data_IF_367614301946
#
_entry.id   IF_367614301946
#
_cell.length_a   1.000
_cell.length_b   1.000
_cell.length_c   1.000
_cell.angle_alpha   90.00
_cell.angle_beta   90.00
_cell.angle_gamma   90.00
#
_symmetry.space_group_name_H-M   'P 1'
#
loop_
_entity.id
_entity.type
_entity.pdbx_description
1 polymer ?
#
# COMPACT_ATOMS: atom_id res chain seq x y z
N UNK A 1 1.84 -0.52 12.21
CA UNK A 1 2.81 -0.91 12.40
C UNK A 1 3.00 -2.55 11.81
N UNK A 2 4.03 -3.28 11.61
CA UNK A 2 4.33 -4.51 11.55
C UNK A 2 5.97 -4.91 11.40
N UNK A 3 6.45 -5.93 12.02
CA UNK A 3 7.79 -6.38 11.84
C UNK A 3 7.91 -6.64 10.46
N UNK A 4 9.03 -7.07 9.43
CA UNK A 4 8.95 -7.76 8.48
C UNK A 4 9.83 -9.09 8.80
N UNK A 5 10.15 -9.96 8.09
CA UNK A 5 11.33 -11.30 8.21
C UNK A 5 12.65 -10.70 8.94
N UNK A 6 13.27 -9.77 8.73
CA UNK A 6 14.41 -9.74 9.28
C UNK A 6 14.25 -8.88 10.52
N UNK A 7 12.65 -9.12 10.90
CA UNK A 7 12.65 -7.91 12.00
C UNK A 7 12.80 -6.78 12.66
N UNK A 8 12.95 -6.25 11.09
CA UNK A 8 12.67 -4.38 10.78
C UNK A 8 10.83 -4.08 11.48
N UNK A 9 11.34 -2.94 12.22
CA UNK A 9 9.64 -2.20 12.44
C UNK A 9 9.33 -1.64 10.97
N UNK A 10 8.23 -1.78 10.48
CA UNK A 10 7.72 -0.55 9.67
C UNK A 10 6.51 -0.08 10.33
N UNK A 11 5.99 1.10 9.53
CA UNK A 11 4.89 1.89 9.78
C UNK A 11 4.29 2.25 8.62
N UNK A 12 2.75 2.68 8.76
CA UNK A 12 2.40 3.76 7.80
C UNK A 12 1.69 5.04 8.57
N UNK A 13 1.97 5.95 7.56
CA UNK A 13 1.59 7.28 7.98
C UNK A 13 1.17 7.64 7.31
N UNK A 14 -0.72 8.80 8.22
CA UNK A 14 -1.69 9.38 7.47
C UNK A 14 -0.83 10.63 7.69
N UNK A 15 -1.08 11.32 6.38
CA UNK A 15 -0.76 12.51 5.69
C UNK A 15 -1.83 13.70 6.80
N UNK A 16 -1.14 14.60 6.29
CA UNK A 16 -2.07 16.21 7.18
C UNK A 16 -2.77 16.32 6.10
N UNK A 17 -3.97 17.09 6.74
CA UNK A 17 -5.21 17.83 6.02
C UNK A 17 -4.98 19.04 5.48
N UNK A 18 -5.65 19.54 4.13
CA UNK A 18 -5.94 20.68 3.64
C UNK A 18 -4.50 21.93 3.92
N UNK A 19 -3.64 20.74 3.01
CA UNK A 19 -2.21 21.69 3.28
C UNK A 19 -2.19 22.75 2.20
N UNK A 20 -1.81 23.81 1.96
CA UNK A 20 -1.18 24.56 1.21
C UNK A 20 -0.18 25.59 0.86
N UNK A 21 0.37 25.61 -0.13
CA UNK A 21 1.40 26.02 -0.26
C UNK A 21 1.57 26.88 -1.18
N UNK A 22 1.80 27.99 -1.44
CA UNK A 22 1.30 29.18 -2.15
C UNK A 22 2.59 29.40 -3.35
N UNK A 23 3.74 29.02 -3.25
CA UNK A 23 4.65 29.02 -3.93
C UNK A 23 4.71 27.62 -4.65
N UNK A 24 3.93 26.59 -3.91
CA UNK A 24 3.75 25.21 -5.01
C UNK A 24 2.54 25.08 -5.79
N UNK A 25 1.73 26.35 -6.04
CA UNK A 25 0.44 26.14 -6.57
C UNK A 25 -0.57 26.33 -5.93
N UNK A 26 -0.68 27.34 -4.32
CA UNK A 26 -1.46 27.33 -3.50
C UNK A 26 -2.02 26.31 -2.97
N UNK A 27 -3.77 25.72 -3.18
CA UNK A 27 -4.23 24.52 -2.65
C UNK A 27 -3.54 23.24 -3.30
N UNK A 28 -2.76 22.64 -2.58
CA UNK A 28 -2.45 21.24 -3.19
C UNK A 28 -2.98 20.36 -2.48
N UNK A 29 -3.91 20.11 -1.43
CA UNK A 29 -4.27 18.75 -0.46
C UNK A 29 -4.81 18.22 -1.58
N UNK A 30 -5.66 17.97 -2.30
CA UNK A 30 -5.84 17.11 -3.28
C UNK A 30 -5.24 15.70 -3.90
N UNK A 31 -3.79 15.56 -3.94
CA UNK A 31 -3.13 14.66 -4.15
C UNK A 31 -1.96 14.98 -3.31
N UNK A 32 -1.68 15.77 -2.06
CA UNK A 32 -0.33 15.84 -1.30
C UNK A 32 -1.35 16.57 0.11
N UNK A 33 -0.70 16.00 1.21
CA UNK A 33 0.85 15.38 1.44
C UNK A 33 0.94 13.85 0.94
N UNK A 34 1.57 13.09 0.79
CA UNK A 34 1.38 11.70 0.61
C UNK A 34 1.15 10.67 1.79
N UNK A 35 0.32 9.98 1.64
CA UNK A 35 0.91 8.98 2.75
C UNK A 35 1.95 8.28 2.68
N UNK A 36 2.53 7.66 3.88
CA UNK A 36 4.16 7.27 3.80
C UNK A 36 4.10 5.82 4.14
N UNK A 37 5.12 4.99 3.63
CA UNK A 37 5.70 3.73 3.99
C UNK A 37 6.64 4.28 4.76
N UNK A 38 7.01 4.11 5.84
CA UNK A 38 8.26 3.81 6.64
C UNK A 38 8.99 3.29 7.01
N UNK A 39 9.75 2.95 7.30
CA UNK A 39 11.27 1.90 7.59
C UNK A 39 11.67 2.67 8.90
N UNK A 40 11.83 1.80 10.12
CA UNK A 40 12.24 2.34 11.61
C UNK A 40 13.74 1.30 11.67
N UNK A 41 14.59 1.54 10.81
CA UNK A 41 15.81 1.12 11.14
C UNK A 41 17.06 2.17 11.00
N UNK A 42 16.20 3.49 11.64
CA UNK A 42 17.43 4.77 12.23
C UNK A 42 17.73 4.41 13.50
N UNK A 43 18.65 5.19 14.05
CA UNK A 43 18.75 5.51 15.31
C UNK A 43 17.48 6.33 15.85
N UNK A 44 17.71 5.63 17.19
CA UNK A 44 16.86 6.35 18.05
C UNK A 44 16.62 7.82 18.22
N UNK A 45 15.47 8.63 17.54
CA UNK A 45 15.43 9.82 17.99
C UNK A 45 15.56 10.42 16.17
N UNK A 46 15.75 9.57 15.16
CA UNK A 46 15.72 9.50 13.75
C UNK A 46 14.57 10.20 13.55
N UNK A 47 14.31 11.48 12.67
CA UNK A 47 13.28 12.65 12.55
C UNK A 47 12.74 12.10 11.33
N UNK A 48 11.23 11.93 11.06
CA UNK A 48 10.32 11.51 9.76
C UNK A 48 9.71 12.80 9.01
N UNK A 49 10.44 13.63 9.76
CA UNK A 49 9.64 15.37 8.87
C UNK A 49 8.56 16.08 9.89
N UNK A 50 7.35 15.78 10.49
CA UNK A 50 6.31 15.88 11.44
C UNK A 50 7.14 16.48 12.21
N UNK A 51 6.71 18.19 13.01
CA UNK A 51 5.75 18.75 12.17
C UNK A 51 6.26 20.03 11.15
N UNK A 52 7.59 19.90 10.66
CA UNK A 52 8.07 20.40 10.10
C UNK A 52 8.22 20.58 8.83
N UNK A 53 8.30 18.92 8.26
CA UNK A 53 7.96 18.52 6.69
C UNK A 53 7.44 17.87 6.36
N UNK A 54 6.74 17.51 4.75
CA UNK A 54 5.77 16.78 4.37
C UNK A 54 6.05 16.25 3.30
N UNK A 55 5.59 14.74 2.88
CA UNK A 55 6.10 14.38 1.65
C UNK A 55 4.97 14.74 0.41
N UNK A 56 6.12 15.11 -1.01
CA UNK A 56 4.71 14.74 -2.05
C UNK A 56 4.57 13.51 -2.44
N UNK A 57 3.74 13.52 -2.77
CA UNK A 57 2.89 12.64 -3.96
C UNK A 57 3.11 12.99 -5.60
N UNK A 58 2.26 14.23 -5.46
CA UNK A 58 2.10 14.51 -6.91
C UNK A 58 1.75 16.40 -6.82
N UNK A 59 2.55 16.87 -7.17
CA UNK A 59 2.79 18.50 -7.56
C UNK A 59 2.86 19.04 -8.85
N UNK A 60 2.11 19.85 -9.28
CA UNK A 60 1.90 20.45 -10.45
C UNK A 60 3.69 20.34 -11.10
N UNK A 61 3.77 19.58 -12.59
CA UNK A 61 5.28 19.47 -12.99
C UNK A 61 5.93 21.07 -13.25
N UNK A 62 5.48 21.95 -12.82
CA UNK A 62 6.45 22.87 -12.72
C UNK A 62 6.95 23.70 -11.39
N UNK A 63 6.43 22.78 -10.43
CA UNK A 63 7.00 22.95 -8.91
C UNK A 63 6.94 21.73 -8.36
N UNK A 64 6.72 20.73 -9.19
CA UNK A 64 7.13 19.42 -8.69
C UNK A 64 8.77 18.76 -8.63
N UNK A 65 9.10 18.49 -7.65
CA UNK A 65 10.57 17.46 -7.49
C UNK A 65 10.77 16.03 -8.20
N UNK A 66 9.54 15.16 -7.89
CA UNK A 66 9.04 13.87 -8.01
C UNK A 66 8.67 13.39 -6.69
N UNK A 67 7.91 12.35 -6.95
CA UNK A 67 6.82 11.95 -5.60
C UNK A 67 7.85 11.32 -4.62
N UNK A 68 7.84 11.37 -2.98
CA UNK A 68 8.61 11.27 -2.36
C UNK A 68 9.63 11.95 -1.72
N UNK A 69 9.76 13.40 -3.01
CA UNK A 69 10.77 14.60 -2.04
C UNK A 69 9.91 15.29 -1.07
N UNK A 70 10.71 15.71 -0.54
CA UNK A 70 10.21 16.07 0.92
C UNK A 70 10.14 17.56 1.35
N UNK A 71 9.53 18.00 1.56
CA UNK A 71 9.24 19.76 1.65
C UNK A 71 8.88 20.14 2.85
N UNK A 72 9.09 21.44 3.36
CA UNK A 72 8.95 22.32 4.85
C UNK A 72 7.12 22.56 4.72
N UNK A 73 6.83 23.14 6.16
CA UNK A 73 5.45 23.13 6.19
C UNK A 73 5.33 24.37 5.88
N UNK A 74 4.41 25.41 5.72
CA UNK A 74 4.18 26.66 5.16
C UNK A 74 4.39 27.51 6.30
N UNK A 75 4.34 27.29 7.32
CA UNK A 75 4.89 27.89 8.42
C UNK A 75 6.06 28.05 8.99
N UNK A 76 6.81 27.20 8.32
CA UNK A 76 8.31 26.72 8.68
C UNK A 76 9.29 27.31 7.50
N UNK A 77 8.45 27.15 6.30
CA UNK A 77 9.32 27.16 4.95
C UNK A 77 10.46 28.55 5.06
N UNK A 78 9.85 29.82 5.71
CA UNK A 78 10.61 30.98 5.64
C UNK A 78 10.96 30.76 7.18
N UNK A 79 11.62 30.24 7.82
CA UNK A 79 13.04 29.72 8.91
C UNK A 79 13.72 29.12 8.39
N UNK A 80 14.39 28.56 9.16
CA UNK A 80 15.82 27.86 9.68
C UNK A 80 15.67 25.93 9.01
N UNK A 81 14.24 26.36 9.06
CA UNK A 81 13.72 24.28 8.50
C UNK A 81 12.76 24.95 7.56
N UNK A 82 13.38 25.58 6.12
CA UNK A 82 13.10 25.30 4.66
C UNK A 82 13.30 24.25 4.75
N UNK A 83 12.82 23.93 2.83
CA UNK A 83 12.90 22.79 2.24
C UNK A 83 14.28 22.28 2.10
N UNK A 84 15.22 22.90 1.83
CA UNK A 84 16.45 22.15 2.51
C UNK A 84 16.98 21.51 3.64
N UNK A 85 16.69 22.26 4.78
CA UNK A 85 16.88 21.88 6.18
C UNK A 85 16.32 19.92 5.97
N UNK A 86 14.67 20.43 5.22
CA UNK A 86 13.73 19.46 5.56
C UNK A 86 14.09 17.91 4.77
N UNK A 87 14.69 18.06 3.65
CA UNK A 87 15.41 17.23 2.77
C UNK A 87 17.07 16.84 3.00
N UNK A 88 17.31 17.66 3.95
CA UNK A 88 18.29 16.96 4.63
C UNK A 88 18.45 16.05 6.26
N UNK A 89 17.32 16.30 7.00
CA UNK A 89 17.38 16.22 8.14
C UNK A 89 16.40 15.77 8.46
N UNK A 90 15.54 15.22 7.36
CA UNK A 90 14.16 13.92 7.76
C UNK A 90 15.15 12.30 7.04
N UNK A 91 14.49 11.16 7.30
CA UNK A 91 14.28 10.14 7.05
C UNK A 91 13.13 9.97 5.93
N UNK A 92 13.51 9.95 4.85
CA UNK A 92 12.25 9.82 3.57
C UNK A 92 11.90 8.48 3.89
N UNK A 93 10.87 8.50 3.50
CA UNK A 93 9.74 7.57 3.24
C UNK A 93 10.30 6.46 2.13
N UNK A 94 9.96 5.28 2.24
CA UNK A 94 10.42 3.67 1.53
C UNK A 94 9.49 3.91 0.40
N UNK A 95 8.42 4.32 0.21
CA UNK A 95 7.59 4.35 -0.01
C UNK A 95 6.65 6.01 -0.06
N UNK A 96 5.78 6.36 -0.78
CA UNK A 96 5.18 7.30 -1.18
C UNK A 96 3.88 7.07 -1.77
N UNK A 97 2.64 6.68 -1.17
CA UNK A 97 1.62 6.66 -1.17
C UNK A 97 0.02 7.83 -1.25
N UNK A 98 -0.54 7.47 -2.35
CA UNK A 98 -1.33 8.54 -2.80
C UNK A 98 -2.07 9.30 -1.25
N UNK A 99 -2.42 10.61 -1.41
CA UNK A 99 -3.23 11.13 -0.18
C UNK A 99 -4.09 11.11 -0.06
N UNK A 100 -4.77 11.45 1.28
CA UNK A 100 -6.01 10.87 1.83
C UNK A 100 -6.49 9.47 1.94
N UNK A 101 -5.71 8.70 1.42
CA UNK A 101 -5.78 6.86 1.29
C UNK A 101 -6.29 6.34 2.45
N UNK A 102 -5.42 7.08 3.55
CA UNK A 102 -5.59 6.62 5.58
C UNK A 102 -5.47 5.48 5.65
N UNK A 103 -4.14 5.03 5.55
CA UNK A 103 -3.11 3.73 5.63
C UNK A 103 -3.39 3.30 7.26
N UNK A 104 -4.05 2.50 7.79
CA UNK A 104 -3.98 1.98 9.10
C UNK A 104 -3.75 0.77 9.39
N UNK A 105 -3.78 -0.37 9.02
CA UNK A 105 -3.39 -1.60 9.10
C UNK A 105 -1.94 -2.00 8.26
N UNK A 106 -1.40 -2.86 8.19
CA UNK A 106 -0.40 -3.18 7.56
C UNK A 106 0.16 -4.92 8.11
N UNK A 107 0.75 -5.52 7.07
CA UNK A 107 0.80 -6.98 7.72
C UNK A 107 2.23 -7.71 6.33
N UNK A 108 3.01 -7.93 6.56
CA UNK A 108 3.89 -8.96 5.72
C UNK A 108 3.22 -10.25 5.15
N UNK A 109 3.24 -10.76 4.42
CA UNK A 109 3.01 -11.97 4.10
C UNK A 109 4.16 -12.84 4.36
N UNK A 110 4.40 -13.98 5.27
CA UNK A 110 5.47 -15.03 5.45
C UNK A 110 5.01 -16.50 4.95
N UNK A 111 5.83 -16.97 3.80
CA UNK A 111 5.29 -18.11 3.60
C UNK A 111 5.56 -19.54 4.79
N UNK A 112 6.34 -19.10 5.65
CA UNK A 112 7.06 -20.07 6.19
C UNK A 112 6.41 -20.57 7.72
N UNK A 113 5.76 -19.05 8.14
CA UNK A 113 4.62 -19.73 8.90
C UNK A 113 3.52 -20.02 8.40
N UNK A 114 3.18 -19.97 7.25
CA UNK A 114 1.90 -20.56 6.89
C UNK A 114 2.12 -22.66 7.07
N UNK A 115 3.65 -22.61 6.20
CA UNK A 115 3.97 -23.78 6.55
C UNK A 115 4.43 -24.56 7.57
N UNK A 116 4.17 -24.24 8.46
CA UNK A 116 4.33 -24.13 9.90
C UNK A 116 3.20 -24.61 10.40
N UNK A 117 2.19 -24.28 9.66
CA UNK A 117 0.59 -23.87 10.03
C UNK A 117 -0.09 -25.51 10.40
N UNK A 118 -1.68 -25.04 10.78
CA UNK A 118 -1.97 -26.90 11.11
C UNK A 118 -2.38 -27.30 9.39
N UNK A 119 -2.73 -28.42 9.04
CA UNK A 119 -2.41 -29.66 8.65
C UNK A 119 -2.48 -28.61 7.28
N UNK A 120 -1.95 -28.69 5.72
CA UNK A 120 -2.68 -28.73 4.73
C UNK A 120 -3.91 -29.26 4.14
N UNK A 121 -4.13 -30.29 4.53
CA UNK A 121 -5.47 -30.58 4.35
C UNK A 121 -6.35 -30.17 5.02
N UNK A 122 -6.40 -29.34 6.71
CA UNK A 122 -7.59 -28.08 7.39
C UNK A 122 -6.90 -26.47 5.71
N UNK A 123 -5.98 -26.68 5.54
CA UNK A 123 -6.32 -25.23 5.18
C UNK A 123 -6.54 -25.14 3.67
N UNK A 124 -6.28 -26.16 2.74
CA UNK A 124 -6.96 -26.50 1.40
C UNK A 124 -8.67 -26.38 1.18
N UNK A 125 -9.00 -27.08 2.68
CA UNK A 125 -10.09 -27.01 1.73
C UNK A 125 -11.39 -26.06 2.70
N UNK A 126 -10.73 -25.12 2.69
CA UNK A 126 -11.70 -23.63 3.32
C UNK A 126 -10.64 -22.73 2.41
N UNK A 127 -10.33 -22.84 1.79
CA UNK A 127 -9.24 -21.32 0.83
C UNK A 127 -8.26 -21.56 0.53
N UNK A 128 -7.61 -21.16 -0.35
CA UNK A 128 -6.13 -21.44 -0.98
C UNK A 128 -5.34 -20.38 -0.30
N UNK A 129 -3.59 -20.21 0.54
CA UNK A 129 -3.36 -19.53 0.49
C UNK A 129 -2.55 -18.93 -0.75
N UNK A 130 -1.84 -17.51 -0.06
CA UNK A 130 -1.41 -16.61 -1.43
C UNK A 130 -0.03 -17.50 -1.59
N UNK A 131 0.57 -17.23 -2.97
CA UNK A 131 1.43 -17.94 -3.38
C UNK A 131 2.39 -18.06 -3.31
N UNK A 132 3.82 -18.75 -2.86
CA UNK A 132 4.91 -18.33 -2.75
C UNK A 132 5.72 -17.13 -3.45
N UNK A 133 5.31 -16.94 -4.37
CA UNK A 133 6.32 -15.91 -4.83
C UNK A 133 5.70 -14.43 -4.18
N UNK A 134 4.72 -14.48 -3.59
CA UNK A 134 4.74 -12.76 -2.45
C UNK A 134 5.10 -13.27 -0.89
N UNK A 135 5.99 -14.27 -1.03
CA UNK A 135 6.56 -14.39 0.45
C UNK A 135 7.48 -12.83 0.61
N UNK A 136 7.75 -12.25 2.11
CA UNK A 136 7.83 -10.77 1.67
C UNK A 136 7.53 -9.74 1.39
N UNK A 137 5.95 -9.72 0.56
CA UNK A 137 5.44 -8.90 0.42
C UNK A 137 4.29 -8.26 1.44
N UNK A 138 4.41 -6.62 1.18
CA UNK A 138 3.50 -6.29 2.67
C UNK A 138 1.69 -5.72 1.86
N UNK A 139 1.16 -5.96 2.96
CA UNK A 139 -0.65 -5.69 2.50
C UNK A 139 -1.08 -4.27 3.61
N UNK A 140 -1.42 -3.60 2.98
CA UNK A 140 -2.18 -2.49 3.62
C UNK A 140 -3.44 -2.03 3.39
N UNK A 141 -4.14 -2.06 4.72
CA UNK A 141 -5.83 -1.64 4.55
C UNK A 141 -5.65 -0.31 4.49
N UNK A 142 -6.48 0.19 3.36
CA UNK A 142 -6.35 1.70 3.48
C UNK A 142 -7.87 2.41 3.53
N UNK A 143 -8.51 3.16 4.56
CA UNK A 143 -9.54 3.39 5.39
C UNK A 143 -10.37 3.87 4.20
N UNK A 144 -9.50 5.15 3.69
CA UNK A 144 -10.19 5.71 2.48
C UNK A 144 -10.62 7.46 3.61
N UNK A 145 -10.58 7.98 1.93
CA UNK A 145 -10.04 9.74 2.40
C UNK A 145 -11.77 10.29 2.77
N UNK A 146 -11.97 11.16 3.47
CA UNK A 146 -12.11 12.37 3.65
C UNK A 146 -12.43 14.13 3.40
N UNK A 147 -10.85 14.06 3.32
CA UNK A 147 -10.49 15.31 2.77
C UNK A 147 -9.98 15.42 1.34
N UNK A 148 -10.79 14.77 0.27
CA UNK A 148 -10.29 14.83 -1.01
C UNK A 148 -12.07 14.61 -2.28
N UNK A 149 -11.61 15.49 -2.84
CA UNK A 149 -13.03 15.78 -3.74
C UNK A 149 -13.16 14.72 -4.37
N UNK A 150 -12.30 13.76 -5.12
CA UNK A 150 -12.37 12.23 -5.41
C UNK A 150 -12.02 11.59 -4.63
N UNK A 151 -12.59 10.39 -4.35
CA UNK A 151 -12.52 10.09 -3.26
C UNK A 151 -11.08 8.50 -3.44
N UNK A 152 -10.28 8.25 -2.46
CA UNK A 152 -9.38 7.46 -2.76
C UNK A 152 -9.66 6.62 -1.47
N UNK A 153 -8.58 5.40 -1.58
CA UNK A 153 -8.39 4.32 -0.76
C UNK A 153 -9.90 3.64 -0.64
N UNK A 154 -10.13 3.20 0.42
CA UNK A 154 -11.33 2.32 0.66
C UNK A 154 -11.09 0.89 -0.32
N UNK A 155 -9.72 0.33 0.15
CA UNK A 155 -9.38 -0.80 -0.48
C UNK A 155 -8.38 -1.29 0.23
N UNK A 156 -8.07 -2.63 -0.22
CA UNK A 156 -7.18 -3.79 0.34
C UNK A 156 -5.53 -3.17 -0.66
N UNK A 157 -5.03 -3.05 -0.58
CA UNK A 157 -3.43 -3.34 -1.40
C UNK A 157 -2.28 -4.10 -0.81
N UNK A 158 -1.53 -4.05 -1.81
CA UNK A 158 -0.32 -4.77 -1.63
C UNK A 158 1.20 -4.26 -2.32
N UNK A 159 1.92 -3.87 -1.62
CA UNK A 159 2.90 -3.64 -2.17
C UNK A 159 4.19 -4.90 -2.27
N UNK A 160 4.21 -5.25 -3.77
CA UNK A 160 5.54 -5.66 -3.87
C UNK A 160 6.82 -5.74 -3.09
N UNK A 161 7.80 -6.62 -2.74
CA UNK A 161 9.51 -6.72 -1.98
C UNK A 161 9.83 -7.26 -2.75
N UNK A 162 11.31 -7.21 -2.70
CA UNK A 162 12.63 -7.94 -3.21
C UNK A 162 13.04 -8.94 -2.14
N UNK A 163 11.79 -9.72 -1.40
CA UNK A 163 11.89 -11.02 -1.22
C UNK A 163 11.56 -10.44 0.15
N UNK A 164 11.52 -11.50 1.58
CA UNK A 164 11.71 -11.45 2.58
C UNK A 164 12.42 -10.47 3.42
N UNK A 165 12.23 -9.11 4.08
CA UNK A 165 13.03 -8.29 4.68
C UNK A 165 13.81 -7.59 3.73
N UNK A 166 13.21 -7.30 2.18
CA UNK A 166 13.57 -6.57 1.43
C UNK A 166 13.34 -4.91 1.47
N UNK A 167 13.20 -4.71 0.37
CA UNK A 167 12.66 -3.29 0.28
C UNK A 167 11.59 -3.12 -0.91
N UNK A 168 10.79 -2.27 -1.08
CA UNK A 168 9.49 -2.14 -1.61
C UNK A 168 9.83 -1.93 -3.10
N UNK A 169 9.70 -2.53 -4.21
CA UNK A 169 9.86 -2.69 -5.86
C UNK A 169 8.30 -1.98 -6.24
N UNK A 170 8.49 -1.63 -7.38
CA UNK A 170 7.33 -0.69 -7.97
C UNK A 170 6.01 -0.07 -7.29
N UNK A 171 5.12 -0.01 -7.78
CA UNK A 171 3.88 0.67 -7.25
C UNK A 171 2.93 0.04 -6.16
N UNK A 172 1.88 0.64 -5.59
CA UNK A 172 1.19 -0.18 -4.56
C UNK A 172 0.07 -1.05 -5.88
N UNK A 173 -0.09 -1.63 -5.45
CA UNK A 173 -1.41 -2.73 -6.63
C UNK A 173 -2.41 -2.68 -5.44
N UNK A 174 -3.58 -2.61 -6.33
CA UNK A 174 -4.98 -2.65 -6.00
C UNK A 174 -5.81 -4.26 -5.43
N UNK A 175 -5.52 -5.17 -4.31
CA UNK A 175 -5.81 -6.17 -3.87
C UNK A 175 -7.78 -6.22 -4.19
N UNK A 176 -7.78 -5.55 -3.28
CA UNK A 176 -9.61 -5.86 -3.01
C UNK A 176 -10.06 -3.96 -2.88
N UNK A 177 -11.15 -3.75 -4.16
CA UNK A 177 -11.34 -2.73 -4.32
C UNK A 177 -12.66 -2.35 -5.10
N UNK A 178 -13.51 -1.12 -4.88
CA UNK A 178 -14.91 -1.07 -5.49
C UNK A 178 -15.05 -0.91 -7.06
N UNK A 179 -15.33 -2.00 -7.63
CA UNK A 179 -15.19 -1.69 -8.74
C UNK A 179 -16.28 -0.75 -9.78
N UNK A 180 -16.94 -0.11 -9.04
CA UNK A 180 -17.42 0.57 -9.69
C UNK A 180 -17.10 2.45 -9.90
N UNK A 181 -18.26 3.19 -10.16
CA UNK A 181 -17.55 4.69 -10.20
C UNK A 181 -17.57 5.27 -9.09
N UNK A 182 -16.34 5.29 -8.49
CA UNK A 182 -15.54 5.86 -7.75
C UNK A 182 -15.36 5.16 -6.59
N UNK A 183 -14.56 5.43 -5.80
CA UNK A 183 -13.67 4.60 -4.60
C UNK A 183 -14.80 4.00 -3.73
N UNK A 184 -15.62 4.61 -3.19
CA UNK A 184 -16.90 4.52 -1.77
C UNK A 184 -17.88 3.18 -2.16
N UNK A 185 -17.44 2.41 -1.60
CA UNK A 185 -18.60 1.35 -1.66
C UNK A 185 -19.94 1.84 -1.01
N UNK A 186 -20.74 1.19 -2.18
CA UNK A 186 -22.49 1.06 -1.43
C UNK A 186 -22.63 0.80 0.02
N UNK A 187 -21.66 -0.77 0.25
CA UNK A 187 -21.86 -1.45 1.35
C UNK A 187 -20.91 -0.51 2.56
N UNK A 188 -20.55 0.64 2.17
CA UNK A 188 -19.82 1.28 3.69
C UNK A 188 -18.79 0.71 3.52
N UNK A 189 -17.73 0.21 3.12
CA UNK A 189 -16.56 -1.11 2.96
C UNK A 189 -15.53 0.02 3.87
N UNK A 190 -14.89 0.33 4.76
CA UNK A 190 -13.81 0.90 4.81
C UNK A 190 -12.62 -0.16 6.01
N UNK A 191 -11.68 -0.64 4.81
CA UNK A 191 -10.58 -1.65 5.74
C UNK A 191 -9.88 -0.66 6.85
N UNK A 192 -9.39 -1.73 7.88
CA UNK A 192 -8.80 -1.04 9.19
C UNK A 192 -7.46 -1.91 9.15
N UNK A 193 -7.89 -2.85 9.84
CA UNK A 193 -6.28 -3.77 9.83
C UNK A 193 -6.31 -4.92 8.74
N UNK A 194 -4.93 -5.36 8.55
CA UNK A 194 -5.28 -6.56 7.78
C UNK A 194 -4.20 -7.78 8.46
N UNK A 195 -4.66 -8.75 8.65
CA UNK A 195 -3.79 -10.07 9.09
C UNK A 195 -3.42 -11.30 8.26
N UNK A 196 -2.72 -12.00 8.31
CA UNK A 196 -2.62 -13.53 7.56
C UNK A 196 -2.98 -14.48 8.94
N UNK A 197 -3.82 -15.66 8.42
CA UNK A 197 -4.30 -16.40 9.88
C UNK A 197 -3.27 -17.16 9.13
N UNK A 198 -3.09 -18.41 10.01
CA UNK A 198 -2.29 -19.60 9.76
C UNK A 198 -2.60 -20.31 8.30
N UNK A 199 -3.42 -20.03 7.42
CA UNK A 199 -3.36 -20.81 6.35
C UNK A 199 -2.83 -20.18 5.34
N UNK A 200 -2.32 -18.76 5.65
CA UNK A 200 -1.92 -17.67 4.58
C UNK A 200 -2.88 -17.03 4.01
N UNK A 201 -4.08 -16.88 4.28
CA UNK A 201 -5.87 -16.08 4.43
C UNK A 201 -5.56 -15.10 4.81
N UNK A 202 -5.78 -13.56 4.10
CA UNK A 202 -5.84 -12.30 4.67
C UNK A 202 -6.82 -12.13 5.18
N UNK A 203 -6.86 -11.95 6.28
CA UNK A 203 -7.83 -11.31 7.62
C UNK A 203 -7.99 -10.19 7.10
N UNK A 204 -9.39 -9.17 6.66
CA UNK A 204 -9.48 -7.79 6.66
C UNK A 204 -10.56 -7.28 7.76
N UNK A 205 -9.78 -6.16 8.61
CA UNK A 205 -11.54 -5.70 9.93
C UNK A 205 -11.52 -4.55 8.84
N UNK A 206 -12.72 -4.36 9.13
CA UNK A 206 -13.77 -3.41 8.67
C UNK A 206 -14.85 -2.72 9.49
N UNK A 207 -14.31 -1.52 9.91
CA UNK A 207 -15.75 -0.92 10.84
C UNK A 207 -16.61 -0.28 10.28
N UNK A 208 -16.87 0.27 8.45
CA UNK A 208 -17.42 1.12 7.92
C UNK A 208 -18.77 0.37 7.78
N UNK A 209 -18.41 -1.30 7.70
CA UNK A 209 -19.69 -2.23 6.88
C UNK A 209 -19.89 -3.21 8.57
N UNK A 210 -18.69 -3.27 9.51
CA UNK A 210 -18.73 -3.93 10.95
C UNK A 210 -18.66 -5.63 10.67
N UNK A 211 -17.88 -5.72 9.15
CA UNK A 211 -17.47 -7.47 10.02
C UNK A 211 -15.96 -7.12 9.34
N UNK A 212 -15.83 -9.19 9.37
CA UNK A 212 -14.29 -9.30 8.77
C UNK A 212 -14.42 -9.92 8.19
N UNK A 213 -13.64 -9.66 6.88
CA UNK A 213 -13.82 -10.47 5.47
C UNK A 213 -12.70 -11.11 5.62
N UNK A 214 -12.81 -12.26 4.80
CA UNK A 214 -11.07 -13.00 4.43
C UNK A 214 -10.87 -12.89 3.12
N UNK A 215 -9.75 -12.85 2.51
CA UNK A 215 -9.39 -12.99 1.25
C UNK A 215 -8.53 -13.94 1.06
N UNK A 216 -8.95 -15.32 -0.18
CA UNK A 216 -7.84 -16.33 0.01
C UNK A 216 -7.68 -15.87 -1.41
N UNK A 217 -6.19 -16.84 -2.00
CA UNK A 217 -6.17 -17.18 -3.31
C UNK A 217 -6.98 -18.46 -4.01
N UNK A 218 -7.20 -18.64 -5.27
CA UNK A 218 -8.41 -19.60 -5.53
C UNK A 218 -7.56 -20.69 -5.90
N UNK A 219 -5.63 -20.57 -6.90
CA UNK A 219 -5.01 -20.84 -7.63
C UNK A 219 -5.25 -21.02 -9.01
N UNK A 220 -6.57 -20.31 -9.61
CA UNK A 220 -6.92 -19.96 -10.88
C UNK A 220 -6.13 -18.94 -11.22
N UNK A 221 -4.68 -19.49 -11.62
CA UNK A 221 -3.94 -18.38 -12.98
C UNK A 221 -5.06 -18.07 -13.89
N UNK A 222 -5.69 -16.36 -14.49
CA UNK A 222 -6.55 -17.00 -14.77
C UNK A 222 -5.47 -16.87 -16.65
N UNK A 223 -6.47 -17.39 -17.65
CA UNK A 223 -5.23 -18.06 -18.51
C UNK A 223 -4.84 -16.75 -19.60
N UNK A 224 -3.69 -16.08 -19.20
CA UNK A 224 -3.12 -15.57 -20.41
C UNK A 224 -1.45 -15.62 -20.24
N UNK A 225 -1.52 -16.20 -19.51
CA UNK A 225 0.19 -16.69 -19.46
C UNK A 225 0.98 -17.69 -20.30
N UNK A 226 0.26 -18.76 -20.50
CA UNK A 226 0.83 -20.03 -20.80
C UNK A 226 0.77 -20.22 -22.14
N UNK A 227 0.84 -19.36 -23.36
CA UNK A 227 0.85 -19.48 -25.08
C UNK A 227 2.24 -18.89 -25.45
N UNK A 228 3.19 -18.28 -24.84
CA UNK A 228 4.12 -18.00 -25.75
C UNK A 228 5.96 -18.20 -25.37
N UNK A 229 5.52 -19.37 -25.01
CA UNK A 229 7.34 -20.16 -25.27
C UNK A 229 6.91 -21.42 -26.45
N UNK A 230 7.04 -21.09 -27.36
CA UNK A 230 6.97 -21.85 -28.66
C UNK A 230 6.90 -21.17 -29.84
N UNK A 231 7.78 -20.48 -30.67
CA UNK A 231 8.49 -20.78 -31.97
C UNK A 231 8.91 -19.51 -31.99
N UNK A 232 10.22 -19.64 -32.84
CA UNK A 232 11.38 -19.03 -33.78
C UNK A 232 11.12 -17.53 -34.41
N UNK A 233 12.44 -16.94 -33.86
CA UNK A 233 13.51 -15.77 -34.77
C UNK A 233 13.26 -15.24 -36.20
N UNK A 234 12.28 -14.07 -36.07
CA UNK A 234 12.56 -13.42 -36.98
C UNK A 234 12.83 -11.51 -36.66
N UNK A 235 13.13 -10.74 -36.48
CA UNK A 235 13.54 -9.40 -35.95
C UNK A 235 12.45 -8.53 -36.04
N UNK A 236 12.17 -7.79 -35.48
CA UNK A 236 12.25 -6.32 -35.46
C UNK A 236 12.33 -5.35 -34.45
N UNK A 237 13.26 -4.42 -33.83
CA UNK A 237 12.83 -3.65 -32.64
C UNK A 237 11.81 -2.57 -33.11
N UNK A 238 10.57 -2.90 -31.87
CA UNK A 238 9.94 -1.41 -31.38
C UNK A 238 9.53 -1.61 -30.03
N UNK A 239 10.14 -0.31 -29.54
CA UNK A 239 9.79 -0.06 -27.72
C UNK A 239 8.05 0.10 -27.65
N UNK A 240 7.68 -0.93 -26.72
CA UNK A 240 6.42 -0.98 -26.11
C UNK A 240 6.80 -1.41 -24.59
N UNK A 241 6.86 -0.56 -23.65
CA UNK A 241 6.65 -1.01 -22.02
C UNK A 241 4.94 -1.21 -21.80
N UNK A 242 4.68 -2.43 -22.30
CA UNK A 242 2.95 -2.39 -21.61
C UNK A 242 3.06 -2.71 -20.40
N UNK A 243 2.50 -2.23 -19.33
CA UNK A 243 1.92 -2.62 -18.13
C UNK A 243 1.36 -3.80 -17.96
N UNK A 244 2.17 -4.44 -17.34
CA UNK A 244 1.50 -6.15 -16.31
C UNK A 244 0.76 -6.03 -15.55
N UNK A 245 -0.10 -5.68 -15.29
CA UNK A 245 -1.11 -6.03 -14.35
C UNK A 245 -1.66 -7.08 -13.97
N UNK A 246 -1.22 -8.03 -13.17
CA UNK A 246 -1.72 -9.51 -12.53
C UNK A 246 -2.97 -9.39 -12.25
N UNK A 247 -3.70 -9.76 -13.20
CA UNK A 247 -5.10 -9.89 -12.28
C UNK A 247 -5.07 -11.27 -11.17
N UNK A 248 -5.09 -11.28 -10.00
CA UNK A 248 -5.72 -11.72 -8.77
C UNK A 248 -6.99 -12.07 -9.06
N UNK A 249 -7.86 -13.47 -9.11
CA UNK A 249 -8.81 -13.52 -8.45
C UNK A 249 -8.67 -14.29 -7.15
N UNK A 250 -8.67 -12.94 -6.45
CA UNK A 250 -9.45 -13.10 -5.09
C UNK A 250 -10.79 -13.68 -4.54
N UNK A 251 -11.19 -14.90 -4.05
CA UNK A 251 -12.36 -15.05 -3.43
C UNK A 251 -12.41 -14.49 -2.07
N UNK A 252 -13.40 -13.58 -1.95
CA UNK A 252 -13.78 -12.95 -1.21
C UNK A 252 -14.99 -13.51 -0.29
N UNK A 253 -14.70 -14.04 1.15
CA UNK A 253 -15.54 -14.89 1.79
C UNK A 253 -16.21 -13.48 2.77
N UNK A 254 -17.37 -13.31 2.96
CA UNK A 254 -17.76 -12.48 4.21
C UNK A 254 -17.90 -13.36 5.23
N UNK A 255 -17.31 -13.38 6.27
CA UNK A 255 -17.54 -14.27 7.60
C UNK A 255 -18.46 -13.12 8.41
N UNK A 256 -19.85 -13.49 8.20
CA UNK A 256 -20.55 -12.10 9.63
C UNK A 256 -20.12 -12.75 10.83
N UNK A 257 -19.64 -12.27 11.53
CA UNK A 257 -19.66 -12.28 12.76
C UNK A 257 -21.19 -12.34 13.38
N UNK A 258 -21.30 -13.62 14.14
CA UNK A 258 -22.30 -13.65 14.80
C UNK A 258 -22.20 -13.20 16.01
N UNK A 259 -22.79 -11.88 16.54
CA UNK A 259 -22.54 -11.68 17.81
C UNK A 259 -22.88 -12.77 18.70
N UNK A 260 -22.69 -12.86 19.85
CA UNK A 260 -22.69 -14.02 21.03
C UNK A 260 -23.42 -13.03 22.13
#
# INVERSE_FOLDING_TARGET
>A
MAFDAAGVLWGVENGADRLKRADLGGDIHQDNPAEELNKFDGAVGTHYGYPWCWTEYELPAEYGMGRGTVWAWPDTMNTFRNDDWCRTNSRLPELSMQGHSAPLGLTFFDKNAVANGPDEAFCSGIGGTFPSGRDGDLYIGFHGSWNRDIPTGYKVVHVPFDGPGGSPIGEVIDLFWHGGNGARWPSRVRPVDVAFDRCGRLLVSDDGAGFIFLISFDGTVSPSEESKETSEFSGKSSSDQSKTSLWLNAVVLCIAVLWF
#
